data_IF_172203847113
#
_entry.id   IF_172203847113
#
_cell.length_a   1.000
_cell.length_b   1.000
_cell.length_c   1.000
_cell.angle_alpha   90.00
_cell.angle_beta   90.00
_cell.angle_gamma   90.00
#
_symmetry.space_group_name_H-M   'P 1'
#
loop_
_entity.id
_entity.type
_entity.pdbx_description
1 polymer ?
#
# COMPACT_ATOMS: atom_id res chain seq x y z
N UNK A 1 -13.13 -8.14 9.93
CA UNK A 1 -11.45 -8.00 10.47
C UNK A 1 -10.59 -8.98 9.70
N UNK A 2 -10.73 -9.71 8.63
CA UNK A 2 -10.32 -10.28 7.52
C UNK A 2 -9.87 -8.80 6.18
N UNK A 3 -10.93 -7.84 5.68
CA UNK A 3 -10.84 -7.15 5.41
C UNK A 3 -10.29 -5.76 5.87
N UNK A 4 -10.12 -5.75 6.76
CA UNK A 4 -9.41 -4.58 7.91
C UNK A 4 -7.73 -5.29 7.91
N UNK A 5 -7.34 -6.25 8.05
CA UNK A 5 -6.34 -6.87 7.70
C UNK A 5 -5.76 -6.30 6.22
N UNK A 6 -6.51 -6.81 5.45
CA UNK A 6 -6.08 -6.73 4.36
C UNK A 6 -6.13 -5.12 3.45
N UNK A 7 -6.47 -4.02 4.41
CA UNK A 7 -6.39 -2.80 4.27
C UNK A 7 -5.26 -2.05 4.54
N UNK A 8 -4.49 -3.55 5.39
CA UNK A 8 -3.75 -2.77 6.42
C UNK A 8 -4.14 -1.72 7.55
N UNK A 9 -5.28 -1.94 8.03
CA UNK A 9 -5.49 -1.44 9.10
C UNK A 9 -5.51 -1.76 10.63
N UNK A 10 -5.17 -3.07 10.81
CA UNK A 10 -4.49 -3.92 11.48
C UNK A 10 -3.63 -5.28 11.44
N UNK A 11 -2.76 -5.87 12.33
CA UNK A 11 -2.07 -6.83 11.92
C UNK A 11 -3.29 -8.31 11.85
N UNK A 12 -3.20 -9.37 10.93
CA UNK A 12 -3.73 -10.49 11.00
C UNK A 12 -4.32 -10.73 12.19
N UNK A 13 -3.08 -10.88 13.24
CA UNK A 13 -3.25 -11.18 15.40
C UNK A 13 -4.16 -10.78 15.92
N UNK A 14 -4.22 -9.45 15.28
CA UNK A 14 -4.82 -8.33 16.25
C UNK A 14 -6.50 -8.49 16.40
N UNK A 15 -6.79 -8.21 17.66
CA UNK A 15 -8.43 -8.26 17.73
C UNK A 15 -8.75 -6.67 17.42
N UNK A 16 -9.78 -6.61 16.31
CA UNK A 16 -10.32 -4.93 16.45
C UNK A 16 -12.35 -5.35 16.20
N UNK A 17 -12.55 -4.16 17.12
CA UNK A 17 -14.02 -4.19 17.20
C UNK A 17 -14.63 -2.96 16.80
N UNK A 18 -15.26 -3.71 15.67
CA UNK A 18 -16.04 -2.85 14.79
C UNK A 18 -17.27 -2.19 15.31
N UNK A 19 -17.75 -0.37 15.36
CA UNK A 19 -18.73 0.10 15.81
C UNK A 19 -19.93 -0.44 15.02
N UNK A 20 -21.47 -0.38 15.47
CA UNK A 20 -22.29 -0.74 14.76
C UNK A 20 -22.82 -2.14 14.41
N UNK A 21 -23.66 -2.09 14.07
CA UNK A 21 -24.44 -3.80 13.52
C UNK A 21 -24.78 -4.38 12.01
N UNK A 22 -23.63 -3.61 11.11
CA UNK A 22 -24.08 -3.69 9.58
C UNK A 22 -23.03 -3.76 9.09
N UNK A 23 -22.93 -5.54 9.44
CA UNK A 23 -21.52 -5.75 8.24
C UNK A 23 -21.71 -4.94 6.55
N UNK A 24 -22.92 -4.82 6.22
CA UNK A 24 -22.66 -4.00 4.78
C UNK A 24 -22.17 -2.66 5.04
N UNK A 25 -22.32 -1.92 5.69
CA UNK A 25 -22.06 -0.18 6.26
C UNK A 25 -20.39 -0.35 6.33
N UNK A 26 -19.55 -1.87 7.60
CA UNK A 26 -18.18 -2.12 7.49
C UNK A 26 -17.89 -2.21 6.06
N UNK A 27 -18.22 -2.81 5.39
CA UNK A 27 -17.82 -3.38 3.86
C UNK A 27 -17.49 -2.28 3.34
N UNK A 28 -18.58 -1.49 3.60
CA UNK A 28 -18.34 -0.10 2.37
C UNK A 28 -17.15 0.32 2.56
N UNK A 29 -17.55 0.92 4.16
CA UNK A 29 -16.25 1.68 4.75
C UNK A 29 -15.02 1.67 5.04
N UNK A 30 -14.89 0.01 5.20
CA UNK A 30 -13.69 -0.89 5.31
C UNK A 30 -13.12 -0.75 3.27
N UNK A 31 -13.80 -1.19 2.25
CA UNK A 31 -13.53 -0.90 1.20
C UNK A 31 -13.29 0.51 0.60
N UNK A 32 -13.89 1.57 1.13
CA UNK A 32 -13.91 2.97 0.53
C UNK A 32 -12.88 3.48 1.30
N UNK A 33 -11.95 2.90 2.35
CA UNK A 33 -11.08 3.78 2.68
C UNK A 33 -9.27 3.40 2.33
N UNK A 34 -8.90 4.46 2.25
CA UNK A 34 -7.38 4.38 1.84
C UNK A 34 -6.16 3.04 2.71
N UNK A 35 -5.89 1.99 2.47
CA UNK A 35 -4.65 1.50 3.49
C UNK A 35 -3.49 2.28 4.08
N UNK A 36 -3.37 2.36 5.47
CA UNK A 36 -2.41 2.79 6.23
C UNK A 36 -0.85 3.08 4.97
N UNK A 37 -0.15 1.88 4.91
CA UNK A 37 0.69 1.43 4.15
C UNK A 37 1.14 2.50 3.40
N UNK A 38 -0.18 2.52 1.90
CA UNK A 38 -0.07 3.13 1.22
C UNK A 38 -0.55 4.52 1.75
N UNK A 39 -1.17 4.92 2.41
CA UNK A 39 -1.35 6.47 2.50
C UNK A 39 -0.02 6.65 3.28
N UNK A 40 0.80 6.27 3.99
CA UNK A 40 2.21 6.73 4.41
C UNK A 40 3.52 6.72 3.51
N UNK A 41 2.93 5.66 2.45
CA UNK A 41 4.00 5.99 1.45
C UNK A 41 3.73 7.27 0.31
N UNK A 42 2.38 7.01 -0.08
CA UNK A 42 2.05 8.35 -0.99
C UNK A 42 2.55 10.10 0.23
N UNK A 43 2.24 9.46 1.20
CA UNK A 43 2.59 10.53 2.25
C UNK A 43 4.11 11.23 2.44
N UNK A 44 5.04 9.87 2.31
CA UNK A 44 6.55 10.26 2.43
C UNK A 44 7.11 10.72 1.34
N UNK A 45 6.31 10.36 0.14
CA UNK A 45 6.76 10.90 -1.05
C UNK A 45 6.35 12.29 -1.86
N UNK A 46 5.29 12.59 -0.87
CA UNK A 46 4.72 14.16 -1.08
C UNK A 46 5.47 14.78 0.21
N UNK A 47 5.93 14.79 1.10
CA UNK A 47 6.72 14.85 2.10
C UNK A 47 8.22 15.46 2.03
N UNK A 48 8.56 14.38 1.09
CA UNK A 48 9.82 14.59 0.54
C UNK A 48 9.97 15.55 -0.96
N UNK A 49 8.80 16.00 -1.55
CA UNK A 49 8.46 16.67 -2.69
C UNK A 49 8.61 18.23 -2.65
N UNK A 50 7.51 17.96 -0.80
CA UNK A 50 7.07 19.69 -0.09
C UNK A 50 8.95 19.86 0.04
N UNK A 51 9.17 19.29 0.91
CA UNK A 51 10.83 19.65 1.56
C UNK A 51 11.76 19.69 0.76
N UNK A 52 11.72 19.56 -0.65
CA UNK A 52 12.55 19.88 -1.72
C UNK A 52 12.28 21.11 -2.11
N UNK A 53 10.99 21.15 -2.49
CA UNK A 53 10.14 22.49 -2.91
C UNK A 53 10.94 23.60 -1.91
N UNK A 54 10.65 23.80 -0.67
CA UNK A 54 10.70 24.79 0.37
C UNK A 54 12.17 25.20 0.27
N UNK A 55 13.34 23.97 0.13
CA UNK A 55 14.65 24.00 0.26
C UNK A 55 15.19 25.01 -1.10
N UNK A 56 14.36 25.48 -2.04
CA UNK A 56 14.97 25.95 -3.00
C UNK A 56 14.81 25.31 -4.44
N UNK A 57 14.80 23.50 -4.25
CA UNK A 57 15.40 22.64 -5.07
C UNK A 57 13.72 22.05 -6.27
N UNK A 58 14.52 21.96 -7.56
CA UNK A 58 13.18 21.56 -8.09
C UNK A 58 13.76 20.27 -7.65
N UNK A 59 12.29 19.45 -7.47
CA UNK A 59 12.07 18.08 -7.85
C UNK A 59 12.27 17.48 -9.10
N UNK A 60 12.91 16.63 -9.53
CA UNK A 60 12.55 15.67 -10.51
C UNK A 60 12.38 14.33 -10.45
N UNK A 61 11.26 14.35 -11.43
CA UNK A 61 10.85 12.75 -11.37
C UNK A 61 11.93 11.55 -11.47
N UNK A 62 12.56 11.26 -10.03
CA UNK A 62 13.62 10.21 -10.28
C UNK A 62 12.74 8.99 -10.22
N UNK A 63 13.73 7.66 -10.64
CA UNK A 63 13.40 6.38 -10.76
C UNK A 63 13.19 5.90 -9.19
N UNK A 64 12.30 6.37 -8.26
CA UNK A 64 11.89 6.02 -7.16
C UNK A 64 11.30 4.63 -7.47
N UNK A 65 11.55 3.31 -6.87
CA UNK A 65 10.77 2.13 -7.36
C UNK A 65 9.41 2.27 -6.97
N UNK A 66 8.83 2.20 -8.17
CA UNK A 66 7.15 1.59 -7.77
C UNK A 66 7.22 0.64 -6.53
N UNK A 67 6.06 1.07 -5.64
CA UNK A 67 5.82 0.39 -4.27
C UNK A 67 5.02 -0.86 -4.71
N UNK A 68 5.35 -1.51 -5.95
CA UNK A 68 4.44 -2.65 -6.65
C UNK A 68 5.91 -3.40 -6.90
N UNK A 69 6.69 -3.84 -5.96
CA UNK A 69 7.84 -4.36 -6.20
C UNK A 69 7.70 -6.09 -6.03
N UNK A 70 6.45 -6.49 -5.32
CA UNK A 70 6.68 -7.48 -4.91
C UNK A 70 6.04 -8.73 -5.38
N UNK A 71 4.75 -8.02 -6.42
CA UNK A 71 4.61 -9.01 -7.67
C UNK A 71 5.45 -9.10 -8.87
N UNK A 72 6.52 -8.30 -9.14
CA UNK A 72 7.21 -8.28 -10.21
C UNK A 72 8.52 -9.45 -10.39
N UNK A 73 8.84 -9.10 -8.60
CA UNK A 73 10.32 -10.37 -8.33
C UNK A 73 8.99 -12.11 -9.22
N UNK A 74 8.14 -12.02 -7.88
CA UNK A 74 7.69 -13.08 -8.31
C UNK A 74 7.61 -14.13 -9.89
N UNK A 75 7.03 -12.82 -10.93
CA UNK A 75 7.28 -13.04 -11.99
C UNK A 75 8.07 -13.34 -12.99
N UNK A 76 9.06 -12.77 -12.62
CA UNK A 76 10.29 -13.22 -12.76
C UNK A 76 11.47 -14.63 -12.38
N UNK A 77 10.61 -15.22 -11.35
CA UNK A 77 10.67 -16.58 -10.68
C UNK A 77 9.91 -17.34 -11.73
N UNK A 78 8.88 -16.82 -11.62
CA UNK A 78 8.17 -18.11 -12.61
C UNK A 78 8.30 -18.05 -14.33
N UNK A 79 9.42 -17.38 -14.54
CA UNK A 79 9.32 -17.21 -16.22
C UNK A 79 11.00 -17.95 -16.36
N UNK A 80 12.13 -18.19 -15.19
CA UNK A 80 12.62 -19.16 -15.11
C UNK A 80 12.67 -20.74 -14.91
N UNK A 81 11.42 -21.26 -15.20
CA UNK A 81 11.11 -22.59 -15.05
C UNK A 81 10.58 -23.08 -16.04
N UNK A 82 10.58 -22.50 -17.01
CA UNK A 82 9.56 -22.75 -18.29
C UNK A 82 10.88 -22.90 -19.31
N UNK A 83 12.24 -22.86 -18.81
CA UNK A 83 12.95 -23.12 -19.97
C UNK A 83 13.80 -24.30 -19.95
N UNK A 84 13.79 -25.36 -19.14
CA UNK A 84 14.40 -26.64 -18.99
C UNK A 84 13.45 -27.90 -19.57
N UNK A 85 14.41 -27.64 -20.86
CA UNK A 85 14.17 -29.23 -21.54
C UNK A 85 14.15 -30.63 -20.88
#
# INVERSE_FOLDING_TARGET
LELCALQSLIEPEEYLELDGLSDGDWRERIGNAVPPDAAEAIGEAFGTTLLLVWSGQTYSIGKTPIWVRNSLAALSVAQGDFNVQ
#
